data_IF_095127896424
#
_entry.id   IF_095127896424
#
_cell.length_a   1.000
_cell.length_b   1.000
_cell.length_c   1.000
_cell.angle_alpha   90.00
_cell.angle_beta   90.00
_cell.angle_gamma   90.00
#
_symmetry.space_group_name_H-M   'P 1'
#
loop_
_entity.id
_entity.type
_entity.pdbx_description
1 polymer ?
#
# COMPACT_ATOMS: atom_id res chain seq x y z
N UNK A 1 -7.03 4.70 -11.77
CA UNK A 1 -6.83 3.58 -10.61
C UNK A 1 -7.92 3.41 -9.76
N UNK A 2 -8.36 2.13 -9.19
CA UNK A 2 -9.50 2.55 -8.53
C UNK A 2 -9.14 1.88 -7.03
N UNK A 3 -8.94 2.06 -6.11
CA UNK A 3 -9.23 1.60 -4.94
C UNK A 3 -10.05 0.22 -4.39
N UNK A 4 -9.67 -0.08 -3.76
CA UNK A 4 -10.94 -1.82 -3.92
C UNK A 4 -10.80 -1.75 -1.91
N UNK A 5 -12.03 -2.61 -1.74
CA UNK A 5 -12.19 -2.61 -0.53
C UNK A 5 -11.22 -3.66 0.35
N UNK A 6 -11.00 -4.73 -0.18
CA UNK A 6 -10.29 -6.00 0.32
C UNK A 6 -9.15 -6.24 -0.38
N UNK A 7 -7.60 -6.44 0.53
CA UNK A 7 -6.72 -6.94 -0.59
C UNK A 7 -6.68 -8.31 -0.74
N UNK A 8 -7.71 -9.18 -0.78
CA UNK A 8 -8.20 -10.31 -1.11
C UNK A 8 -8.51 -10.13 -2.89
N UNK A 9 -8.76 -8.65 -3.20
CA UNK A 9 -9.40 -8.34 -4.46
C UNK A 9 -8.23 -7.44 -5.28
N UNK A 10 -7.07 -7.89 -5.10
CA UNK A 10 -5.91 -7.37 -5.18
C UNK A 10 -5.19 -8.28 -6.00
N UNK A 11 -4.87 -7.81 -6.77
CA UNK A 11 -3.15 -8.56 -7.57
C UNK A 11 -2.05 -7.62 -7.07
N UNK A 12 -1.32 -8.51 -6.71
CA UNK A 12 0.61 -7.60 -6.08
C UNK A 12 0.82 -6.44 -6.61
N UNK A 13 0.40 -6.93 -8.41
CA UNK A 13 0.65 -5.84 -9.89
C UNK A 13 -0.32 -4.35 -8.95
N UNK A 14 -1.64 -4.82 -8.95
CA UNK A 14 -2.48 -3.82 -8.48
C UNK A 14 -2.15 -3.30 -7.33
N UNK A 15 -1.87 -3.96 -6.25
CA UNK A 15 -1.78 -2.98 -5.33
C UNK A 15 0.15 -2.29 -5.24
N UNK A 16 0.37 -3.08 -5.67
CA UNK A 16 2.17 -2.11 -5.96
C UNK A 16 1.59 -0.96 -6.64
N UNK A 17 0.84 -1.06 -7.91
CA UNK A 17 0.20 0.28 -8.65
C UNK A 17 -0.04 1.86 -7.88
N UNK A 18 -0.46 1.10 -6.78
CA UNK A 18 -1.12 2.15 -5.92
C UNK A 18 -0.08 2.47 -4.78
N UNK A 19 0.96 1.74 -4.42
CA UNK A 19 1.33 2.54 -3.56
C UNK A 19 2.48 3.81 -4.34
N UNK A 20 3.14 3.10 -5.57
CA UNK A 20 4.03 3.68 -6.57
C UNK A 20 2.98 4.78 -7.09
N UNK A 21 2.13 5.13 -6.92
CA UNK A 21 1.08 6.02 -7.33
C UNK A 21 1.38 7.27 -6.26
N UNK A 22 0.99 6.83 -4.84
CA UNK A 22 1.25 7.58 -3.60
C UNK A 22 2.76 8.41 -3.69
N UNK A 23 3.75 6.93 -3.90
CA UNK A 23 5.21 8.10 -4.45
C UNK A 23 5.28 8.79 -5.36
N UNK A 24 5.15 8.50 -6.71
CA UNK A 24 5.36 8.83 -7.79
C UNK A 24 4.43 10.11 -8.44
N UNK A 25 2.99 10.33 -7.69
CA UNK A 25 2.27 10.57 -8.34
C UNK A 25 2.05 10.62 -10.02
N UNK A 26 2.03 9.35 -10.43
CA UNK A 26 1.96 9.26 -11.94
C UNK A 26 0.34 10.21 -12.99
N UNK A 27 -0.58 10.11 -11.81
CA UNK A 27 -1.70 10.59 -12.27
C UNK A 27 -1.32 12.58 -12.89
N UNK A 28 -0.42 13.10 -12.24
CA UNK A 28 -0.12 13.90 -12.24
C UNK A 28 -0.73 15.57 -11.28
N UNK A 29 -1.53 14.95 -10.01
CA UNK A 29 -2.33 15.98 -9.46
C UNK A 29 -1.29 16.74 -8.57
N UNK A 30 -2.12 17.53 -8.03
CA UNK A 30 -1.73 18.83 -7.79
C UNK A 30 -2.49 19.59 -6.64
N UNK A 31 -1.79 20.27 -5.76
CA UNK A 31 -2.42 21.09 -4.86
C UNK A 31 -3.21 19.83 -3.62
N UNK A 32 -4.29 20.48 -3.43
CA UNK A 32 -5.33 20.11 -2.70
C UNK A 32 -5.77 18.87 -3.18
N UNK A 33 -5.68 18.45 -4.41
CA UNK A 33 -6.00 17.13 -5.14
C UNK A 33 -5.09 16.15 -4.91
N UNK A 34 -3.82 16.45 -4.87
CA UNK A 34 -3.03 15.49 -4.91
C UNK A 34 -2.87 15.46 -3.13
N UNK A 35 -2.91 16.48 -1.77
CA UNK A 35 -3.28 16.02 -0.56
C UNK A 35 -4.06 15.17 -0.45
N UNK A 36 -5.22 14.96 -0.70
CA UNK A 36 -6.91 14.28 -0.65
C UNK A 36 -6.06 12.89 -1.14
N UNK A 37 -6.34 12.44 -2.34
CA UNK A 37 -5.86 11.41 -2.93
C UNK A 37 -4.81 10.22 -2.31
N UNK A 38 -3.93 11.16 -1.82
CA UNK A 38 -2.61 10.86 -1.15
C UNK A 38 -3.24 10.01 0.13
N UNK A 39 -4.20 11.08 0.50
CA UNK A 39 -4.67 10.63 2.18
C UNK A 39 -6.35 9.41 1.80
N UNK A 40 -5.96 9.87 0.57
CA UNK A 40 -7.07 8.23 0.36
C UNK A 40 -6.61 6.89 0.22
N UNK A 41 -5.59 7.19 -0.58
CA UNK A 41 -4.74 5.70 -0.49
C UNK A 41 -4.10 5.71 0.90
N UNK A 42 -3.69 6.12 1.89
CA UNK A 42 -2.64 6.27 3.51
C UNK A 42 -4.34 5.03 3.79
N UNK A 43 -5.46 6.03 4.10
CA UNK A 43 -6.57 5.58 4.77
C UNK A 43 -6.82 4.06 3.91
N UNK A 44 -7.18 4.15 2.71
CA UNK A 44 -7.34 2.19 2.13
C UNK A 44 -6.37 1.53 3.02
N UNK A 45 -4.79 2.16 2.28
CA UNK A 45 -4.18 0.83 2.89
C UNK A 45 -3.70 0.47 4.26
N UNK A 46 -4.55 1.32 5.36
CA UNK A 46 -4.40 1.07 6.83
C UNK A 46 -5.50 0.10 6.81
N UNK A 47 -6.54 -0.08 6.03
CA UNK A 47 -8.10 -0.74 6.25
C UNK A 47 -7.59 -2.16 5.63
N UNK A 48 -6.93 -2.03 4.14
CA UNK A 48 -6.66 -3.13 4.00
C UNK A 48 -5.27 -4.07 4.13
N UNK A 49 -4.59 -3.65 4.74
CA UNK A 49 -3.41 -4.10 5.25
C UNK A 49 -3.48 -4.83 6.63
N UNK A 50 -4.63 -4.07 7.45
CA UNK A 50 -4.62 -4.38 9.20
C UNK A 50 -3.80 -4.46 9.68
N UNK A 51 -2.30 -3.61 8.95
CA UNK A 51 -1.08 -3.60 10.07
C UNK A 51 -1.28 -2.89 10.82
N UNK A 52 -1.18 -3.78 12.22
CA UNK A 52 -0.86 -2.53 13.20
C UNK A 52 -0.40 -1.19 13.46
N UNK A 53 1.32 -1.38 12.88
CA UNK A 53 1.87 -0.07 12.26
C UNK A 53 0.96 0.95 10.95
N UNK A 54 0.22 0.89 10.75
CA UNK A 54 -0.96 1.37 10.05
C UNK A 54 0.09 2.06 8.93
N UNK A 55 -0.08 3.59 8.65
CA UNK A 55 0.84 4.39 7.98
C UNK A 55 2.52 4.20 8.08
N UNK A 56 3.00 3.47 9.16
CA UNK A 56 3.70 3.57 9.07
C UNK A 56 4.50 2.59 8.46
N UNK A 57 3.81 1.73 8.07
CA UNK A 57 4.67 0.63 7.18
C UNK A 57 5.35 1.29 6.31
N UNK A 58 4.44 2.62 5.68
CA UNK A 58 5.37 3.29 4.52
C UNK A 58 5.83 4.02 4.99
N UNK A 59 5.99 5.18 6.17
CA UNK A 59 6.64 6.40 6.65
C UNK A 59 8.21 6.19 6.95
N UNK A 60 8.04 4.83 7.84
CA UNK A 60 8.54 4.49 9.09
C UNK A 60 9.57 2.46 8.70
N UNK A 61 9.84 2.60 7.69
CA UNK A 61 10.33 1.08 7.35
C UNK A 61 11.66 0.68 8.23
N UNK A 62 11.65 -0.30 8.30
CA UNK A 62 12.84 -0.97 9.67
C UNK A 62 14.09 -0.57 9.05
N UNK A 63 14.85 -0.64 9.91
CA UNK A 63 16.73 -0.59 9.34
C UNK A 63 17.00 -1.44 8.56
N UNK A 64 17.51 -0.96 7.50
CA UNK A 64 18.24 -1.96 6.61
C UNK A 64 16.75 -2.71 5.33
N UNK A 65 15.61 -2.15 5.67
CA UNK A 65 14.58 -2.57 4.63
C UNK A 65 14.18 -1.46 3.41
N UNK A 66 14.12 -2.42 2.30
CA UNK A 66 14.32 -1.87 0.86
C UNK A 66 12.78 -0.70 1.32
N UNK A 67 13.22 1.03 0.94
CA UNK A 67 12.46 2.24 1.00
C UNK A 67 11.51 2.70 -0.10
N UNK A 68 11.24 1.46 -1.33
CA UNK A 68 10.42 1.44 -2.28
C UNK A 68 9.07 1.01 -2.50
N UNK A 69 7.95 1.74 -3.20
CA UNK A 69 7.00 0.89 -3.26
C UNK A 69 6.91 -0.98 -3.31
N UNK A 70 8.05 -1.52 -3.79
CA UNK A 70 7.78 -2.60 -3.94
C UNK A 70 8.60 -3.31 -2.62
N UNK A 71 9.40 -2.51 -1.66
CA UNK A 71 9.77 -3.00 -0.26
C UNK A 71 8.51 -2.66 0.46
N UNK A 72 7.56 -1.90 0.38
CA UNK A 72 6.12 -1.43 1.49
C UNK A 72 5.78 -2.98 0.91
N UNK A 73 5.48 -3.08 -0.40
CA UNK A 73 4.16 -4.29 -0.95
C UNK A 73 4.76 -6.22 -0.26
N UNK A 74 6.10 -6.13 -0.19
CA UNK A 74 6.95 -7.00 0.47
C UNK A 74 6.59 -7.53 1.78
N UNK A 75 6.70 -6.09 2.63
CA UNK A 75 6.57 -6.39 3.85
C UNK A 75 4.86 -6.51 4.64
N UNK A 76 4.13 -5.85 3.33
CA UNK A 76 2.90 -6.38 3.56
C UNK A 76 2.34 -7.79 3.73
N UNK A 77 2.82 -8.58 2.51
CA UNK A 77 3.03 -9.58 2.17
C UNK A 77 3.55 -10.44 3.64
N UNK A 78 4.69 -10.63 3.86
CA UNK A 78 5.43 -10.82 4.86
C UNK A 78 4.92 -10.80 6.15
N UNK A 79 4.55 -10.22 6.56
CA UNK A 79 3.43 -9.51 7.72
C UNK A 79 1.45 -10.11 7.86
N UNK A 80 1.21 -10.34 6.39
CA UNK A 80 0.36 -11.32 6.49
C UNK A 80 0.09 -13.01 6.41
N UNK A 81 0.96 -12.85 5.97
CA UNK A 81 1.63 -14.58 5.91
C UNK A 81 1.85 -14.78 7.27
N UNK A 82 2.35 -14.04 7.96
CA UNK A 82 2.91 -14.78 9.17
C UNK A 82 1.84 -14.56 10.28
N UNK A 83 1.24 -14.04 10.31
CA UNK A 83 -0.42 -13.50 11.10
C UNK A 83 -1.53 -14.72 10.50
N UNK A 84 -1.22 -15.46 9.45
CA UNK A 84 -2.45 -16.39 8.74
C UNK A 84 -3.28 -15.72 8.25
N UNK A 85 -3.32 -14.58 7.88
CA UNK A 85 -4.37 -13.15 6.79
C UNK A 85 -4.16 -14.01 5.40
N UNK A 86 -5.53 -13.67 4.44
CA UNK A 86 -5.52 -13.86 3.17
C UNK A 86 -4.32 -12.85 2.76
N UNK A 87 -3.82 -13.23 1.33
CA UNK A 87 -2.66 -12.49 0.90
C UNK A 87 -3.70 -11.72 -0.13
N UNK A 88 -3.12 -11.71 -1.29
CA UNK A 88 -3.31 -10.68 -2.85
C UNK A 88 -3.95 -12.34 -3.82
N UNK A 89 -4.87 -11.83 -4.56
CA UNK A 89 -5.43 -11.99 -5.82
C UNK A 89 -4.38 -12.71 -6.25
N UNK A 90 -4.47 -14.22 -6.34
CA UNK A 90 -3.59 -14.96 -7.39
C UNK A 90 -3.54 -13.97 -8.94
N UNK A 91 -2.71 -13.80 -9.91
CA UNK A 91 -2.77 -13.09 -10.70
C UNK A 91 -3.12 -14.17 -11.85
#
# INVERSE_FOLDING_TARGET
MTLKEKITDYTEAEFLAVITELYENRAGRVGKDLEAFRDEIVINFKRLTEHPNGSDVISYPPEGAEKSPQGVVNRVKEWRAANGKPGFKPA
#
